data_IF_081202957148
#
_entry.id   IF_081202957148
#
_cell.length_a   1.000
_cell.length_b   1.000
_cell.length_c   1.000
_cell.angle_alpha   90.00
_cell.angle_beta   90.00
_cell.angle_gamma   90.00
#
_symmetry.space_group_name_H-M   'P 1'
#
loop_
_entity.id
_entity.type
_entity.pdbx_description
1 polymer ?
#
# COMPACT_ATOMS: atom_id res chain seq x y z
N UNK A 1 -28.84 11.23 -10.38
CA UNK A 1 -28.37 12.45 -10.29
C UNK A 1 -27.16 12.45 -8.91
N UNK A 2 -26.14 11.63 -9.18
CA UNK A 2 -25.24 11.45 -7.90
C UNK A 2 -25.06 12.67 -7.12
N UNK A 3 -25.04 13.17 -5.89
CA UNK A 3 -25.01 14.38 -4.97
C UNK A 3 -23.53 14.36 -5.41
N UNK A 4 -22.45 15.36 -5.60
CA UNK A 4 -21.58 15.30 -5.67
C UNK A 4 -21.10 15.40 -3.95
N UNK A 5 -19.96 14.19 -4.00
CA UNK A 5 -19.31 14.50 -2.40
C UNK A 5 -18.62 15.53 -2.23
N UNK A 6 -18.77 16.03 -0.76
CA UNK A 6 -18.76 17.33 -0.38
C UNK A 6 -16.81 17.55 -0.17
N UNK A 7 -16.81 19.01 -1.17
CA UNK A 7 -15.53 19.29 -1.01
C UNK A 7 -15.38 19.25 0.62
N UNK A 8 -14.09 18.79 0.98
CA UNK A 8 -13.81 18.69 2.38
C UNK A 8 -14.00 20.32 3.44
N UNK A 9 -14.63 20.29 4.19
CA UNK A 9 -14.78 21.35 5.19
C UNK A 9 -13.67 21.58 5.83
N UNK A 10 -12.87 22.62 6.11
CA UNK A 10 -11.81 22.92 7.36
C UNK A 10 -12.11 22.76 8.65
N UNK A 11 -11.30 21.94 9.33
CA UNK A 11 -11.26 21.50 10.07
C UNK A 11 -10.56 20.50 10.78
N UNK A 12 -9.52 20.54 11.56
CA UNK A 12 -8.65 19.11 11.49
C UNK A 12 -8.27 18.05 10.56
N UNK A 13 -8.35 18.03 9.67
CA UNK A 13 -8.01 17.22 8.85
C UNK A 13 -6.49 17.20 7.79
N UNK A 14 -5.89 16.71 8.17
CA UNK A 14 -3.86 16.67 8.36
C UNK A 14 -3.90 17.97 8.62
N UNK A 15 -4.04 18.93 9.49
CA UNK A 15 -3.28 20.18 10.24
C UNK A 15 -1.81 20.16 9.81
N UNK A 16 -1.08 18.94 9.54
CA UNK A 16 0.58 19.05 9.36
C UNK A 16 0.68 18.31 7.70
N UNK A 17 -0.31 18.37 7.25
CA UNK A 17 -0.57 18.53 5.73
C UNK A 17 0.68 18.96 5.12
N UNK A 18 1.07 18.62 3.99
CA UNK A 18 2.11 19.78 3.12
C UNK A 18 1.11 20.07 1.96
N UNK A 19 1.41 21.20 1.59
CA UNK A 19 0.42 21.83 0.62
C UNK A 19 1.54 21.97 -0.75
N UNK A 20 1.02 21.15 -1.78
CA UNK A 20 1.64 20.99 -2.90
C UNK A 20 0.89 21.50 -4.06
N UNK A 21 1.52 21.86 -5.33
CA UNK A 21 0.89 22.41 -6.38
C UNK A 21 0.82 21.21 -7.59
N UNK A 22 -0.09 21.16 -8.42
CA UNK A 22 -0.61 20.26 -9.45
C UNK A 22 -1.59 21.00 -10.23
N UNK A 23 -0.72 21.63 -11.43
CA UNK A 23 -1.51 22.27 -12.13
C UNK A 23 -1.88 23.76 -12.09
N UNK A 24 -2.74 24.07 -11.85
CA UNK A 24 -3.37 25.20 -11.70
C UNK A 24 -4.00 24.91 -10.26
N UNK A 25 -3.95 24.26 -9.48
CA UNK A 25 -4.96 23.75 -8.09
C UNK A 25 -3.71 23.44 -6.82
N UNK A 26 -4.11 23.73 -5.99
CA UNK A 26 -3.30 23.21 -4.77
C UNK A 26 -4.15 22.28 -4.10
N UNK A 27 -3.25 21.28 -3.70
CA UNK A 27 -3.47 19.94 -2.33
C UNK A 27 -3.28 19.85 -1.18
N UNK A 28 -3.71 19.54 -0.40
CA UNK A 28 -2.86 19.15 0.57
C UNK A 28 -3.21 17.53 0.85
N UNK A 29 -1.59 17.01 1.00
CA UNK A 29 -0.73 16.03 1.05
C UNK A 29 -0.79 15.36 2.52
N UNK A 30 -1.31 14.10 2.99
CA UNK A 30 -0.88 14.06 4.14
C UNK A 30 -1.62 12.42 4.42
N UNK A 31 -1.26 12.04 5.98
CA UNK A 31 -1.18 10.48 6.08
C UNK A 31 -2.35 9.86 7.18
N UNK A 32 -2.90 8.80 6.85
CA UNK A 32 -4.12 8.03 7.55
C UNK A 32 -3.40 6.44 7.79
N UNK A 33 -4.03 6.43 9.14
CA UNK A 33 -3.98 5.10 9.90
C UNK A 33 -5.40 4.31 9.25
N UNK A 34 -5.78 3.44 9.55
CA UNK A 34 -6.65 2.75 9.65
C UNK A 34 -8.34 3.41 9.94
N UNK A 35 -8.12 4.01 11.60
CA UNK A 35 -9.04 4.96 12.43
C UNK A 35 -8.54 6.04 12.70
N UNK A 36 -7.59 6.85 12.06
CA UNK A 36 -6.95 7.94 12.38
C UNK A 36 -5.96 8.73 11.31
N UNK A 37 -6.00 9.73 11.26
CA UNK A 37 -5.12 10.56 10.72
C UNK A 37 -3.76 11.00 11.60
N UNK A 38 -2.86 10.57 10.73
CA UNK A 38 -1.32 10.76 11.70
C UNK A 38 -0.74 11.50 10.94
N UNK A 39 0.38 12.24 11.83
CA UNK A 39 1.35 13.07 11.63
C UNK A 39 2.80 12.75 11.54
N UNK A 40 3.34 13.50 11.34
CA UNK A 40 5.08 13.19 11.59
C UNK A 40 5.77 12.66 12.98
N UNK A 41 4.59 14.07 13.96
CA UNK A 41 4.98 13.95 15.23
C UNK A 41 4.03 12.66 16.25
N UNK A 42 3.00 12.02 15.60
CA UNK A 42 2.57 10.87 15.96
C UNK A 42 2.83 9.89 15.09
N UNK A 43 3.86 9.42 14.71
CA UNK A 43 3.56 8.49 13.68
C UNK A 43 4.87 6.89 13.94
N UNK A 44 4.11 5.82 14.85
CA UNK A 44 4.46 4.83 15.31
C UNK A 44 5.83 4.03 14.35
N UNK A 45 5.95 4.00 12.97
CA UNK A 45 6.45 3.73 12.01
C UNK A 45 7.26 4.49 11.14
N UNK A 46 6.91 5.89 10.85
CA UNK A 46 7.52 6.67 9.73
C UNK A 46 6.88 6.52 9.23
N UNK A 47 5.25 6.12 8.41
CA UNK A 47 4.62 6.75 7.46
C UNK A 47 4.22 8.29 6.79
N UNK A 48 3.94 8.82 8.12
CA UNK A 48 3.61 10.22 8.05
C UNK A 48 4.73 11.07 7.82
N UNK A 49 5.97 10.54 8.69
CA UNK A 49 7.58 11.13 8.60
C UNK A 49 7.92 11.03 6.28
N UNK A 50 7.40 10.20 6.08
CA UNK A 50 8.14 9.66 4.63
C UNK A 50 7.10 10.12 3.48
N UNK A 51 5.71 10.58 3.89
CA UNK A 51 4.76 10.98 3.47
C UNK A 51 5.22 12.48 3.13
N UNK A 52 5.35 12.99 4.34
CA UNK A 52 5.73 14.67 4.17
C UNK A 52 6.99 14.64 3.56
N UNK A 53 7.89 13.69 3.35
CA UNK A 53 9.19 13.85 3.02
C UNK A 53 9.18 13.68 1.03
N UNK A 54 7.81 13.37 0.79
CA UNK A 54 7.64 12.94 -0.68
C UNK A 54 6.46 13.75 -0.99
N UNK A 55 5.81 14.57 -0.22
CA UNK A 55 4.54 15.07 -0.60
C UNK A 55 4.41 15.50 -2.30
N UNK A 56 5.34 16.05 -2.46
CA UNK A 56 4.79 16.61 -4.04
C UNK A 56 5.18 14.99 -5.04
N UNK A 57 5.70 15.13 -4.73
CA UNK A 57 6.27 13.55 -5.90
C UNK A 57 5.33 12.37 -5.59
N UNK A 58 4.65 12.03 -4.75
CA UNK A 58 3.64 11.52 -3.93
C UNK A 58 2.02 12.13 -4.89
N UNK A 59 1.89 13.20 -4.93
CA UNK A 59 1.10 13.79 -5.95
C UNK A 59 1.10 13.88 -7.35
N UNK A 60 2.52 13.96 -7.83
CA UNK A 60 2.44 13.99 -9.44
C UNK A 60 2.39 12.68 -9.85
N UNK A 61 3.03 11.58 -9.15
CA UNK A 61 2.56 10.04 -9.16
C UNK A 61 1.41 9.52 -9.16
N UNK A 62 0.57 9.78 -8.08
CA UNK A 62 -0.75 9.09 -7.42
C UNK A 62 -1.79 9.90 -8.40
N UNK A 63 -1.55 11.36 -8.17
CA UNK A 63 -3.06 12.12 -8.26
C UNK A 63 -3.25 12.65 -7.54
N UNK A 64 -4.98 13.04 -7.54
CA UNK A 64 -5.54 13.68 -6.30
C UNK A 64 -6.18 12.48 -6.13
N UNK A 65 -6.39 11.96 -4.50
CA UNK A 65 -7.50 11.56 -3.87
C UNK A 65 -7.40 10.70 -2.84
N UNK A 66 -7.82 9.05 -2.41
CA UNK A 66 -7.86 8.60 -1.51
C UNK A 66 -6.87 7.04 -1.99
N UNK A 67 -6.01 7.13 -1.58
CA UNK A 67 -4.45 5.90 -1.96
C UNK A 67 -4.48 4.98 -0.98
N UNK A 68 -4.80 3.28 -1.28
CA UNK A 68 -4.69 3.06 0.25
C UNK A 68 -3.75 2.28 -0.41
N UNK A 69 -2.91 1.56 0.71
CA UNK A 69 -1.62 0.07 0.45
C UNK A 69 -1.50 0.33 1.93
N UNK A 70 -0.12 -0.88 1.74
CA UNK A 70 0.29 -1.05 3.24
C UNK A 70 1.74 -0.11 3.38
N UNK A 71 1.97 -0.04 4.28
CA UNK A 71 3.18 0.29 4.71
C UNK A 71 3.91 -0.86 5.81
N UNK A 72 5.19 -1.74 5.37
CA UNK A 72 5.71 -2.33 5.35
C UNK A 72 7.25 -2.18 5.79
N UNK A 73 7.96 -2.91 6.58
CA UNK A 73 9.52 -3.51 6.27
C UNK A 73 10.14 -3.27 8.05
N UNK A 74 10.95 -3.10 7.72
CA UNK A 74 12.19 -3.37 9.05
C UNK A 74 11.13 -2.61 10.27
N UNK A 75 11.39 -3.53 11.40
CA UNK A 75 10.47 -3.27 12.45
C UNK A 75 8.84 -2.78 12.76
N UNK A 76 8.18 -3.53 11.61
CA UNK A 76 6.72 -3.77 10.86
C UNK A 76 6.25 -4.81 10.86
N UNK A 77 5.31 -5.11 12.24
CA UNK A 77 4.83 -6.72 11.48
C UNK A 77 5.82 -7.95 11.30
N UNK A 78 5.56 -8.56 10.27
CA UNK A 78 6.42 -9.62 10.08
C UNK A 78 7.89 -9.21 9.40
N UNK A 79 8.51 -7.97 9.44
CA UNK A 79 9.42 -7.14 9.00
C UNK A 79 9.99 -7.51 7.70
N UNK A 80 9.20 -8.66 7.18
CA UNK A 80 9.74 -9.66 5.62
C UNK A 80 11.39 -9.30 5.43
N UNK A 81 12.32 -9.90 6.83
CA UNK A 81 13.74 -9.69 6.69
C UNK A 81 14.53 -8.42 5.70
N UNK A 82 13.61 -7.20 6.05
CA UNK A 82 14.23 -6.06 5.02
C UNK A 82 15.46 -5.84 5.97
N UNK A 83 16.18 -5.05 5.33
CA UNK A 83 17.38 -4.51 6.18
C UNK A 83 17.08 -2.97 6.91
N UNK A 84 17.86 -2.98 8.22
CA UNK A 84 17.57 -1.89 9.02
C UNK A 84 17.67 -0.73 8.91
N UNK A 85 16.04 0.05 8.94
CA UNK A 85 15.62 1.29 8.71
C UNK A 85 14.68 1.30 6.88
N UNK A 86 14.41 0.14 6.38
CA UNK A 86 13.93 -0.48 5.34
C UNK A 86 12.77 -0.32 5.19
N UNK A 87 11.98 0.45 4.60
CA UNK A 87 10.42 0.36 4.76
C UNK A 87 9.88 0.89 3.14
N UNK A 88 8.71 0.34 3.26
CA UNK A 88 8.33 0.42 1.80
C UNK A 88 6.23 0.51 1.59
N UNK A 89 5.85 1.55 0.83
CA UNK A 89 4.87 1.60 0.81
C UNK A 89 3.95 0.87 -0.84
N UNK A 90 3.46 -0.48 -0.76
CA UNK A 90 3.04 -1.02 -1.71
C UNK A 90 0.90 -0.63 -1.56
N UNK A 91 1.38 -0.12 -2.59
CA UNK A 91 -0.46 0.06 -2.90
C UNK A 91 -1.21 -1.39 -3.35
N UNK A 92 -2.66 -1.45 -3.21
CA UNK A 92 -3.54 -2.28 -3.51
C UNK A 92 -4.03 -2.20 -4.77
N UNK A 93 -4.19 -1.22 -5.56
CA UNK A 93 -5.35 -1.48 -6.59
C UNK A 93 -3.71 -0.78 -7.99
N UNK A 94 -3.46 -2.25 -8.05
CA UNK A 94 -2.47 -2.18 -9.26
C UNK A 94 -2.72 -1.60 -10.76
N UNK A 95 -4.27 -2.01 -11.21
CA UNK A 95 -4.38 -1.17 -12.45
C UNK A 95 -5.07 0.24 -12.27
N UNK A 96 -5.39 0.86 -11.20
CA UNK A 96 -5.21 2.05 -11.09
C UNK A 96 -4.15 2.76 -11.29
N UNK A 97 -2.21 2.06 -11.09
CA UNK A 97 -1.45 2.82 -10.38
C UNK A 97 -0.19 2.05 -11.51
N UNK A 98 -0.50 1.05 -11.92
CA UNK A 98 0.47 0.41 -12.94
C UNK A 98 0.90 1.49 -14.09
N UNK A 99 0.78 2.06 -15.05
CA UNK A 99 0.89 3.27 -16.11
C UNK A 99 1.57 4.37 -15.13
N UNK A 100 0.66 4.83 -14.17
CA UNK A 100 1.70 6.30 -13.44
C UNK A 100 2.57 5.98 -13.03
N UNK A 101 2.71 5.10 -12.25
CA UNK A 101 4.06 4.29 -11.84
C UNK A 101 5.29 4.19 -12.77
N UNK A 102 5.01 3.30 -14.11
CA UNK A 102 6.10 3.15 -14.97
C UNK A 102 6.80 4.43 -15.59
N UNK A 103 5.08 5.07 -16.02
CA UNK A 103 5.92 6.08 -16.52
C UNK A 103 6.04 7.71 -15.50
N UNK A 104 6.56 7.63 -14.03
CA UNK A 104 6.69 8.43 -12.94
C UNK A 104 8.24 8.74 -13.55
N UNK A 105 8.51 9.74 -13.49
CA UNK A 105 9.74 10.56 -13.75
C UNK A 105 10.82 10.62 -12.54
N UNK A 106 10.02 11.18 -11.50
CA UNK A 106 10.30 10.56 -10.24
C UNK A 106 9.62 10.17 -9.24
N UNK A 107 9.75 8.55 -8.60
CA UNK A 107 9.27 8.00 -8.25
C UNK A 107 9.88 7.64 -6.56
N UNK A 108 9.15 8.11 -5.79
CA UNK A 108 9.34 7.89 -4.01
C UNK A 108 10.28 6.63 -3.79
N UNK A 109 11.35 6.51 -2.80
CA UNK A 109 11.69 5.43 -2.99
C UNK A 109 10.87 4.96 -1.50
N UNK A 110 10.89 3.69 -2.26
CA UNK A 110 9.26 2.53 -1.29
C UNK A 110 8.56 2.67 -1.54
N UNK A 111 7.95 3.66 -2.67
CA UNK A 111 7.01 3.68 -3.17
C UNK A 111 6.77 2.63 -4.17
N UNK A 112 5.51 1.52 -4.10
CA UNK A 112 5.36 0.65 -5.30
C UNK A 112 3.79 -0.09 -5.25
N UNK A 113 3.67 -1.46 -5.94
CA UNK A 113 2.31 -2.31 -5.69
C UNK A 113 2.85 -2.99 -5.24
N UNK A 114 1.90 -3.64 -4.65
CA UNK A 114 1.50 -5.32 -4.14
C UNK A 114 1.58 -5.86 -5.38
N UNK A 115 2.40 -7.58 -5.39
CA UNK A 115 2.60 -7.99 -6.54
C UNK A 115 1.19 -8.58 -6.97
N UNK A 116 1.39 -8.47 -8.09
CA UNK A 116 0.00 -9.26 -9.23
C UNK A 116 0.31 -10.46 -9.01
N UNK A 117 -0.76 -11.61 -8.78
CA UNK A 117 -0.44 -13.10 -8.27
C UNK A 117 -1.31 -13.70 -9.63
N UNK A 118 -2.38 -12.88 -9.65
CA UNK A 118 -3.80 -13.33 -10.50
C UNK A 118 -4.26 -12.46 -10.80
N UNK A 119 -4.88 -12.21 -12.43
CA UNK A 119 -6.06 -11.18 -12.81
C UNK A 119 -6.89 -12.09 -13.71
N UNK A 120 -7.98 -11.60 -13.44
CA UNK A 120 -9.07 -12.60 -13.74
C UNK A 120 -10.68 -12.40 -13.18
N UNK A 121 -11.81 -13.79 -13.96
CA UNK A 121 -12.57 -13.41 -12.92
C UNK A 121 -12.50 -14.19 -11.58
N UNK A 122 -13.06 -12.96 -10.70
CA UNK A 122 -13.34 -14.02 -9.34
C UNK A 122 -13.74 -15.33 -9.14
N UNK A 123 -12.69 -15.79 -8.55
CA UNK A 123 -13.01 -17.84 -8.08
C UNK A 123 -12.33 -18.11 -7.13
N UNK A 124 -12.97 -18.74 -6.07
CA UNK A 124 -12.00 -19.35 -5.17
C UNK A 124 -11.00 -19.92 -5.43
N UNK A 125 -10.85 -20.92 -6.65
CA UNK A 125 -9.77 -21.53 -7.77
C UNK A 125 -8.72 -20.83 -7.62
N UNK A 126 -8.66 -19.41 -7.94
CA UNK A 126 -7.83 -18.84 -8.44
C UNK A 126 -7.06 -17.95 -7.01
N UNK A 127 -8.04 -17.84 -5.65
CA UNK A 127 -7.45 -17.25 -4.56
C UNK A 127 -6.92 -18.65 -3.62
N UNK A 128 -7.14 -20.14 -4.14
CA UNK A 128 -6.23 -20.90 -3.22
C UNK A 128 -5.16 -21.14 -4.50
N UNK A 129 -4.88 -21.01 -5.46
CA UNK A 129 -3.91 -21.09 -5.88
C UNK A 129 -2.68 -19.79 -5.58
N UNK A 130 -3.20 -18.64 -5.92
CA UNK A 130 -2.10 -18.11 -5.44
C UNK A 130 -1.86 -17.85 -3.93
N UNK A 131 -2.63 -18.46 -3.05
CA UNK A 131 -2.11 -18.81 -1.63
C UNK A 131 -1.31 -20.37 -1.77
N UNK A 132 -1.25 -21.15 -2.17
CA UNK A 132 -0.83 -22.10 -2.52
C UNK A 132 0.75 -21.52 -3.06
N UNK A 133 0.89 -20.66 -4.32
CA UNK A 133 2.13 -20.15 -4.51
C UNK A 133 2.60 -19.44 -3.55
N UNK A 134 2.21 -18.83 -2.47
CA UNK A 134 2.86 -18.44 -1.48
C UNK A 134 3.92 -19.25 -0.60
N UNK A 135 2.68 -20.16 0.06
CA UNK A 135 2.73 -21.19 0.60
C UNK A 135 4.71 -22.13 0.17
N UNK A 136 4.54 -22.26 -1.26
CA UNK A 136 5.45 -23.05 -2.00
C UNK A 136 6.92 -22.36 -2.62
N UNK A 137 6.42 -20.78 -2.76
CA UNK A 137 7.06 -19.92 -3.23
C UNK A 137 8.11 -18.58 -2.35
N UNK A 138 6.91 -18.79 -1.08
CA UNK A 138 7.44 -17.52 -0.05
C UNK A 138 6.60 -16.49 -0.25
N UNK A 139 6.94 -15.49 -0.07
CA UNK A 139 6.73 -13.68 -0.30
C UNK A 139 7.14 -13.18 -1.46
N UNK A 140 6.39 -12.54 -2.28
CA UNK A 140 6.45 -11.75 -3.47
C UNK A 140 7.21 -10.77 -3.03
N UNK A 141 6.49 -10.36 -1.91
CA UNK A 141 6.86 -8.31 -1.65
C UNK A 141 8.32 -8.21 -1.15
N UNK A 142 9.19 -9.41 -0.85
CA UNK A 142 10.95 -9.02 -0.84
C UNK A 142 11.73 -9.34 -2.02
N UNK A 143 10.92 -9.61 -2.98
CA UNK A 143 11.79 -9.67 -4.23
C UNK A 143 12.22 -8.24 -4.75
N UNK A 144 13.50 -8.23 -5.29
CA UNK A 144 14.08 -6.44 -5.51
C UNK A 144 13.49 -6.24 -6.88
N UNK A 145 12.88 -4.85 -6.47
CA UNK A 145 12.64 -4.30 -8.30
C UNK A 145 13.77 -4.50 -8.38
N UNK A 146 13.80 -5.18 -9.85
CA UNK A 146 15.31 -5.26 -11.10
C UNK A 146 16.37 -4.56 -11.10
N UNK A 147 16.19 -3.12 -10.77
CA UNK A 147 17.31 -2.30 -10.75
C UNK A 147 17.90 -2.34 -9.55
N UNK A 148 18.36 -3.12 -8.28
CA UNK A 148 18.93 -2.92 -7.03
C UNK A 148 19.89 -4.12 -7.01
N UNK A 149 21.26 -3.56 -7.05
CA UNK A 149 22.48 -4.41 -7.40
C UNK A 149 22.66 -5.14 -5.82
N UNK A 150 21.74 -5.36 -5.65
CA UNK A 150 22.10 -6.40 -3.81
C UNK A 150 21.74 -8.19 -4.22
N UNK A 151 21.87 -8.50 -5.73
CA UNK A 151 21.22 -10.00 -6.11
C UNK A 151 19.93 -10.43 -5.49
N UNK A 152 19.13 -11.39 -6.22
CA UNK A 152 18.20 -11.53 -5.21
C UNK A 152 17.92 -12.52 -3.74
N UNK A 153 17.42 -11.95 -3.00
CA UNK A 153 17.57 -12.36 -1.62
C UNK A 153 16.67 -13.80 -1.53
N UNK A 154 17.09 -14.54 -0.76
CA UNK A 154 16.42 -15.87 -0.30
C UNK A 154 14.62 -15.23 -0.27
N UNK A 155 13.93 -16.53 -0.57
CA UNK A 155 12.31 -16.26 -0.59
C UNK A 155 11.79 -15.88 1.23
N UNK A 156 11.48 -14.78 1.47
CA UNK A 156 10.77 -14.65 2.88
C UNK A 156 9.82 -15.46 2.67
N UNK A 157 9.68 -16.84 3.26
CA UNK A 157 9.09 -17.97 3.33
C UNK A 157 7.64 -17.87 4.81
N UNK A 158 7.33 -16.73 5.15
CA UNK A 158 6.35 -16.80 6.18
C UNK A 158 5.54 -15.04 5.47
N UNK A 159 5.02 -15.93 4.23
CA UNK A 159 3.94 -14.58 3.37
C UNK A 159 2.40 -14.42 4.88
N UNK A 160 1.71 -13.65 4.56
CA UNK A 160 0.79 -13.21 5.56
C UNK A 160 -0.13 -13.66 5.16
N UNK A 161 -0.89 -13.72 3.68
CA UNK A 161 -1.52 -14.05 2.94
C UNK A 161 -1.79 -12.66 1.53
N UNK A 162 -3.20 -13.03 0.72
CA UNK A 162 -3.71 -12.47 -0.73
C UNK A 162 -4.13 -11.44 -0.20
N UNK A 163 -4.14 -10.09 -0.97
CA UNK A 163 -5.16 -9.26 -1.16
C UNK A 163 -5.98 -9.28 -2.17
N UNK A 164 -7.67 -9.53 -2.00
CA UNK A 164 -8.32 -9.61 -3.39
C UNK A 164 -9.06 -8.32 -4.00
N UNK A 165 -8.70 -7.37 -4.94
CA UNK A 165 -9.75 -6.63 -5.13
C UNK A 165 -10.63 -7.20 -5.88
N UNK A 166 -11.62 -6.82 -5.70
CA UNK A 166 -13.21 -7.17 -6.68
C UNK A 166 -13.51 -5.59 -7.20
N UNK A 167 -13.21 -5.39 -8.70
CA UNK A 167 -13.28 -4.36 -9.26
C UNK A 167 -14.71 -3.54 -9.19
N UNK A 168 -15.76 -4.53 -9.57
CA UNK A 168 -17.43 -4.29 -9.77
C UNK A 168 -17.37 -3.75 -8.24
N UNK A 169 -17.22 -4.62 -7.20
CA UNK A 169 -17.54 -4.42 -5.69
C UNK A 169 -17.22 -3.20 -4.63
N UNK A 170 -16.25 -2.58 -5.79
CA UNK A 170 -15.02 -1.85 -5.56
C UNK A 170 -14.31 -2.05 -3.84
N UNK A 171 -14.13 -3.25 -3.49
CA UNK A 171 -14.09 -4.07 -2.32
C UNK A 171 -12.71 -4.72 -2.28
N UNK A 172 -11.57 -4.48 -0.87
CA UNK A 172 -10.38 -5.26 -0.77
C UNK A 172 -11.04 -6.09 0.28
N UNK A 173 -10.76 -7.63 -0.19
CA UNK A 173 -10.74 -8.37 0.76
C UNK A 173 -9.29 -8.91 1.19
N UNK A 174 -8.90 -9.40 2.39
CA UNK A 174 -7.31 -10.16 3.05
C UNK A 174 -7.98 -11.53 3.09
N UNK A 175 -7.41 -12.52 2.55
CA UNK A 175 -7.53 -13.90 3.30
C UNK A 175 -5.71 -14.35 3.35
N UNK A 176 -6.02 -14.85 4.61
CA UNK A 176 -4.59 -15.33 5.39
C UNK A 176 -4.13 -16.55 5.52
N UNK A 177 -3.13 -17.22 5.41
CA UNK A 177 -2.55 -18.05 5.53
C UNK A 177 -2.56 -18.69 6.58
N UNK A 178 -2.44 -18.01 7.95
CA UNK A 178 -1.68 -19.09 9.44
C UNK A 178 -3.20 -18.54 9.94
N UNK A 179 -4.32 -17.88 9.72
CA UNK A 179 -5.67 -17.88 10.51
C UNK A 179 -6.95 -17.37 10.09
N UNK A 180 -6.76 -18.19 9.07
CA UNK A 180 -8.79 -18.57 8.15
C UNK A 180 -9.51 -19.00 9.27
N UNK A 181 -9.18 -20.21 10.26
CA UNK A 181 -10.18 -20.22 11.27
C UNK A 181 -10.79 -20.31 12.20
N UNK A 182 -10.18 -18.88 12.39
CA UNK A 182 -10.24 -18.29 13.98
C UNK A 182 -11.88 -17.24 13.48
N UNK A 183 -12.94 -17.33 13.99
CA UNK A 183 -13.79 -16.24 13.78
C UNK A 183 -13.12 -14.66 14.12
N UNK A 184 -13.54 -14.11 13.60
CA UNK A 184 -13.12 -12.49 14.20
C UNK A 184 -13.17 -11.66 15.25
N UNK A 185 -14.43 -12.64 15.95
CA UNK A 185 -15.03 -12.71 17.09
C UNK A 185 -14.37 -12.96 18.58
N UNK A 186 -12.65 -13.11 18.15
CA UNK A 186 -12.14 -13.62 19.63
C UNK A 186 -11.37 -13.13 19.80
N UNK A 187 -10.60 -11.79 18.94
CA UNK A 187 -9.15 -10.90 19.22
C UNK A 187 -9.61 -9.84 19.94
N UNK A 188 -10.00 -10.38 20.76
CA UNK A 188 -9.53 -9.25 22.18
C UNK A 188 -8.48 -9.01 23.01
#
# INVERSE_FOLDING_TARGET
MNPLLPIFTPGDAFADGVVVQLGEHLYLVGAQSRNRVITPDADNYGFAAWVHANAQALADVLGPGRHHGEWYGHGINRGYEMPQGVRRFALFDVNRYAEALAMAVHLPYGLGMVPLLYDGPFADVSVQQALTRLKVRGSFVTRPPADHAGGPLPPYRNPEGVIVRHEDARAVFKVLIDRDELPKSMAA
#
